data_IF_883086857699
#
_entry.id   IF_883086857699
#
_cell.length_a   1.000
_cell.length_b   1.000
_cell.length_c   1.000
_cell.angle_alpha   90.00
_cell.angle_beta   90.00
_cell.angle_gamma   90.00
#
_symmetry.space_group_name_H-M   'P 1'
#
loop_
_entity.id
_entity.type
_entity.pdbx_description
1 polymer ?
#
# COMPACT_ATOMS: atom_id res chain seq x y z
N UNK A 1 -14.30 26.23 -29.40
CA UNK A 1 -14.50 24.68 -28.81
C UNK A 1 -14.53 25.63 -27.27
N UNK A 2 -13.35 26.30 -26.44
CA UNK A 2 -13.49 26.37 -25.56
C UNK A 2 -14.94 26.96 -24.47
N UNK A 3 -15.76 27.99 -25.44
CA UNK A 3 -16.86 28.46 -25.10
C UNK A 3 -18.06 27.71 -24.66
N UNK A 4 -17.98 26.69 -25.50
CA UNK A 4 -18.80 25.70 -25.76
C UNK A 4 -18.48 25.01 -24.15
N UNK A 5 -17.37 24.68 -23.99
CA UNK A 5 -17.24 23.62 -22.57
C UNK A 5 -17.06 24.39 -21.90
N UNK A 6 -17.27 25.43 -21.51
CA UNK A 6 -17.23 26.64 -19.92
C UNK A 6 -18.40 26.69 -20.03
N UNK A 7 -19.20 26.98 -20.59
CA UNK A 7 -20.85 26.91 -20.86
C UNK A 7 -21.21 25.51 -20.29
N UNK A 8 -21.18 24.40 -20.37
CA UNK A 8 -21.47 23.31 -20.26
C UNK A 8 -20.73 22.71 -18.99
N UNK A 9 -19.15 22.66 -18.84
CA UNK A 9 -18.99 21.99 -17.32
C UNK A 9 -18.17 22.50 -16.98
N UNK A 10 -16.95 23.39 -17.67
CA UNK A 10 -15.72 23.77 -17.22
C UNK A 10 -15.67 24.91 -16.47
N UNK A 11 -16.47 26.07 -16.31
CA UNK A 11 -16.77 27.04 -15.56
C UNK A 11 -17.02 26.56 -14.32
N UNK A 12 -17.37 24.87 -13.73
CA UNK A 12 -17.97 24.34 -12.31
C UNK A 12 -16.81 24.39 -11.38
N UNK A 13 -15.45 23.92 -11.65
CA UNK A 13 -14.06 24.31 -11.11
C UNK A 13 -14.11 25.33 -10.62
N UNK A 14 -13.89 26.11 -11.17
CA UNK A 14 -13.64 27.81 -10.71
C UNK A 14 -15.07 28.32 -9.78
N UNK A 15 -16.00 28.42 -10.41
CA UNK A 15 -17.48 28.70 -9.96
C UNK A 15 -17.77 28.28 -8.43
N UNK A 16 -17.49 27.37 -8.31
CA UNK A 16 -18.07 26.05 -7.43
C UNK A 16 -17.05 25.52 -6.26
N UNK A 17 -15.73 25.70 -7.10
CA UNK A 17 -14.77 25.11 -5.96
C UNK A 17 -15.28 23.57 -5.72
N UNK A 18 -16.18 22.38 -7.17
CA UNK A 18 -16.11 21.11 -6.99
C UNK A 18 -15.37 20.77 -8.44
N UNK A 19 -14.65 19.42 -8.06
CA UNK A 19 -14.17 18.96 -8.88
C UNK A 19 -15.35 18.48 -9.68
N UNK A 20 -14.72 18.40 -11.32
CA UNK A 20 -15.40 17.93 -12.39
C UNK A 20 -14.66 16.86 -13.36
N UNK A 21 -15.72 15.86 -13.62
CA UNK A 21 -14.91 15.01 -14.33
C UNK A 21 -15.03 14.36 -15.21
N UNK A 22 -14.77 14.49 -16.91
CA UNK A 22 -15.09 13.69 -18.19
C UNK A 22 -15.63 12.22 -18.03
N UNK A 23 -17.10 12.07 -17.81
CA UNK A 23 -17.27 10.52 -17.60
C UNK A 23 -16.26 9.24 -18.28
N UNK A 24 -16.58 10.25 -19.70
CA UNK A 24 -16.12 9.20 -20.98
C UNK A 24 -16.17 10.32 -22.62
N UNK A 25 -14.82 10.04 -23.47
CA UNK A 25 -14.38 10.54 -24.65
C UNK A 25 -12.96 9.78 -25.21
N UNK A 26 -13.46 9.71 -26.52
CA UNK A 26 -12.74 9.04 -27.47
C UNK A 26 -12.49 9.50 -28.85
N UNK A 27 -11.69 9.21 -29.69
CA UNK A 27 -11.64 9.91 -30.82
C UNK A 27 -10.68 8.89 -32.13
N UNK A 28 -11.12 8.54 -32.98
CA UNK A 28 -10.23 8.28 -33.92
C UNK A 28 -8.75 8.61 -34.72
N UNK A 29 -8.85 9.84 -34.15
CA UNK A 29 -7.55 10.87 -34.71
C UNK A 29 -7.51 10.84 -36.08
N UNK A 30 -9.00 10.51 -36.84
CA UNK A 30 -8.56 11.39 -38.53
C UNK A 30 -8.98 12.65 -38.73
N UNK A 31 -9.00 13.08 -39.28
CA UNK A 31 -9.44 14.11 -39.80
C UNK A 31 -10.29 15.18 -39.13
N UNK A 32 -11.51 15.51 -38.73
CA UNK A 32 -12.15 16.38 -37.93
C UNK A 32 -11.83 16.19 -36.98
N UNK A 33 -12.10 14.61 -36.03
CA UNK A 33 -12.47 13.89 -34.76
C UNK A 33 -10.67 14.17 -34.17
N UNK A 34 -9.75 13.67 -35.06
CA UNK A 34 -8.51 14.26 -34.29
C UNK A 34 -8.20 15.66 -34.08
N UNK A 35 -8.51 16.57 -34.81
CA UNK A 35 -8.63 17.91 -34.16
C UNK A 35 -9.73 17.93 -33.15
N UNK A 36 -10.65 17.46 -33.31
CA UNK A 36 -11.40 17.87 -31.54
C UNK A 36 -10.80 16.81 -30.57
N UNK A 37 -10.11 15.71 -30.86
CA UNK A 37 -9.36 15.24 -29.87
C UNK A 37 -8.54 16.04 -29.20
N UNK A 38 -7.67 16.45 -30.07
CA UNK A 38 -6.55 17.35 -29.38
C UNK A 38 -7.00 18.80 -29.04
N UNK A 39 -8.00 19.43 -29.10
CA UNK A 39 -8.33 20.60 -29.03
C UNK A 39 -9.45 20.16 -27.55
N UNK A 40 -10.33 18.79 -27.47
CA UNK A 40 -10.61 18.88 -25.52
C UNK A 40 -9.49 18.50 -25.03
N UNK A 41 -8.23 17.52 -25.08
CA UNK A 41 -7.22 17.22 -24.65
C UNK A 41 -6.19 18.39 -24.18
N UNK A 42 -6.46 19.54 -24.92
CA UNK A 42 -5.65 20.62 -24.40
C UNK A 42 -6.67 21.08 -23.56
N UNK A 43 -7.89 21.63 -23.66
CA UNK A 43 -8.55 22.01 -22.43
C UNK A 43 -8.91 21.53 -21.32
N UNK A 44 -9.11 20.06 -21.51
CA UNK A 44 -8.80 19.82 -20.41
C UNK A 44 -7.66 19.59 -19.18
N UNK A 45 -6.43 19.71 -20.11
CA UNK A 45 -5.04 19.86 -19.38
C UNK A 45 -4.95 21.43 -18.60
N UNK A 46 -5.12 22.53 -19.23
CA UNK A 46 -5.20 23.40 -19.01
C UNK A 46 -6.31 23.98 -17.76
N UNK A 47 -7.25 23.64 -17.82
CA UNK A 47 -8.16 23.41 -16.54
C UNK A 47 -8.32 22.77 -15.54
N UNK A 48 -7.54 21.62 -15.65
CA UNK A 48 -6.85 20.58 -14.63
C UNK A 48 -8.21 19.75 -14.18
N UNK A 49 -8.87 19.17 -15.33
CA UNK A 49 -10.34 18.45 -15.59
C UNK A 49 -9.76 17.07 -15.81
N UNK A 50 -10.31 16.36 -14.59
CA UNK A 50 -10.43 14.55 -14.90
C UNK A 50 -11.21 14.24 -16.23
N UNK A 51 -10.69 13.17 -16.06
CA UNK A 51 -11.08 12.42 -17.60
C UNK A 51 -11.18 10.86 -17.77
N UNK A 52 -11.98 10.42 -18.44
CA UNK A 52 -12.03 8.67 -18.46
C UNK A 52 -11.75 8.71 -20.32
N UNK A 53 -10.57 7.84 -20.85
CA UNK A 53 -10.42 7.65 -22.26
C UNK A 53 -11.01 6.18 -22.48
N UNK A 54 -12.10 6.36 -23.61
CA UNK A 54 -12.70 5.42 -24.15
C UNK A 54 -12.16 5.06 -25.56
N UNK A 55 -11.84 3.79 -26.08
CA UNK A 55 -11.63 2.92 -25.26
C UNK A 55 -10.49 1.78 -25.43
N UNK A 56 -10.63 1.12 -23.98
CA UNK A 56 -9.28 0.25 -24.28
C UNK A 56 -9.27 -0.84 -25.56
N UNK A 57 -10.42 -1.15 -25.90
CA UNK A 57 -10.86 -2.37 -26.86
C UNK A 57 -10.10 -1.81 -28.20
N UNK A 58 -9.59 -2.22 -28.68
CA UNK A 58 -8.97 -2.22 -30.54
C UNK A 58 -9.98 -1.78 -31.47
N UNK A 59 -11.15 -2.38 -31.10
CA UNK A 59 -12.57 -2.76 -32.01
C UNK A 59 -13.67 -1.64 -32.07
N UNK A 60 -13.18 -0.71 -31.11
CA UNK A 60 -14.22 0.33 -30.64
C UNK A 60 -15.11 0.82 -32.09
N UNK A 61 -15.96 0.74 -32.40
CA UNK A 61 -16.32 1.09 -34.01
C UNK A 61 -16.47 2.35 -34.23
N UNK A 62 -16.87 3.20 -33.16
CA UNK A 62 -17.24 4.41 -32.48
C UNK A 62 -15.52 5.68 -33.06
N UNK A 63 -15.24 4.70 -31.59
CA UNK A 63 -13.72 5.95 -31.32
C UNK A 63 -12.87 5.11 -31.94
N UNK A 64 -12.19 4.12 -32.20
CA UNK A 64 -11.27 3.29 -31.91
C UNK A 64 -10.54 2.59 -30.99
N UNK A 65 -9.53 1.85 -30.42
CA UNK A 65 -8.72 1.40 -29.08
C UNK A 65 -7.50 2.29 -28.93
N UNK A 66 -7.14 1.95 -27.93
CA UNK A 66 -5.87 2.64 -27.16
C UNK A 66 -4.73 1.52 -27.72
N UNK A 67 -5.25 0.04 -27.61
CA UNK A 67 -4.09 -1.06 -28.33
C UNK A 67 -4.37 -0.89 -29.69
N UNK A 68 -3.87 -1.99 -30.41
CA UNK A 68 -4.29 -2.90 -31.77
C UNK A 68 -4.65 -3.83 -31.77
N UNK A 69 -5.11 -4.61 -32.71
CA UNK A 69 -5.93 -5.90 -32.74
C UNK A 69 -5.30 -7.43 -31.86
N UNK A 70 -3.92 -6.71 -31.47
CA UNK A 70 -3.52 -7.72 -30.64
C UNK A 70 -3.59 -7.63 -29.21
N UNK A 71 -4.21 -6.60 -28.62
CA UNK A 71 -4.42 -6.17 -27.52
C UNK A 71 -3.18 -6.05 -26.62
N UNK A 72 -2.31 -5.89 -26.93
CA UNK A 72 -0.87 -5.61 -26.34
C UNK A 72 -0.27 -4.16 -27.22
N UNK A 73 0.13 -3.98 -28.47
CA UNK A 73 0.52 -2.83 -28.84
C UNK A 73 -0.12 -1.44 -28.92
N UNK A 74 0.48 -0.74 -28.10
CA UNK A 74 -0.05 0.75 -28.31
C UNK A 74 -0.35 1.66 -29.22
N UNK A 75 -1.32 2.54 -29.53
CA UNK A 75 -1.42 3.52 -30.75
C UNK A 75 -0.76 4.59 -30.24
N UNK A 76 0.82 5.03 -30.35
CA UNK A 76 1.35 5.63 -30.11
C UNK A 76 0.70 7.39 -30.56
N UNK A 77 -0.07 7.67 -31.33
CA UNK A 77 -0.87 9.15 -31.52
C UNK A 77 -1.50 9.27 -30.18
N UNK A 78 -2.51 8.18 -29.68
CA UNK A 78 -2.98 7.89 -28.45
C UNK A 78 -2.56 8.38 -27.26
N UNK A 79 -1.76 8.03 -26.82
CA UNK A 79 -0.85 7.51 -26.10
C UNK A 79 -0.01 9.26 -25.73
N UNK A 80 0.58 9.54 -26.47
CA UNK A 80 1.23 10.86 -27.13
C UNK A 80 0.29 12.13 -26.63
N UNK A 81 -0.81 12.09 -27.40
CA UNK A 81 -2.21 12.98 -26.77
C UNK A 81 -3.14 12.65 -25.06
N UNK A 82 -2.30 11.84 -24.83
CA UNK A 82 -3.21 11.53 -23.41
C UNK A 82 -2.33 11.89 -22.38
N UNK A 83 -0.86 11.74 -22.55
CA UNK A 83 0.19 11.67 -21.72
C UNK A 83 0.26 13.24 -21.08
N UNK A 84 -0.80 14.28 -22.15
CA UNK A 84 -1.16 15.74 -21.51
C UNK A 84 -1.36 15.58 -20.83
N UNK A 85 -2.60 14.90 -20.64
CA UNK A 85 -3.79 15.29 -19.36
C UNK A 85 -3.42 15.03 -17.61
N UNK A 86 -3.75 15.77 -16.99
CA UNK A 86 -3.28 15.54 -15.72
C UNK A 86 -3.99 14.26 -15.13
N UNK A 87 -3.18 13.78 -14.84
CA UNK A 87 -3.14 11.76 -14.93
C UNK A 87 -2.10 11.99 -13.69
N UNK A 88 -2.76 11.16 -12.17
CA UNK A 88 -1.83 10.58 -11.09
C UNK A 88 -1.10 9.11 -11.88
N UNK A 89 0.11 9.01 -12.11
CA UNK A 89 0.75 7.57 -12.55
C UNK A 89 0.26 6.45 -11.78
N UNK A 90 -0.51 5.46 -11.80
CA UNK A 90 -0.51 4.12 -11.21
C UNK A 90 0.62 3.69 -10.46
N UNK A 91 1.65 3.70 -11.07
CA UNK A 91 3.14 3.40 -10.23
C UNK A 91 3.31 4.34 -9.21
N UNK A 92 2.91 5.67 -9.43
CA UNK A 92 3.58 6.86 -8.33
C UNK A 92 2.63 6.29 -7.63
N UNK A 93 0.78 6.39 -7.13
CA UNK A 93 0.27 5.46 -6.94
C UNK A 93 0.53 4.32 -5.81
N UNK A 94 0.86 3.17 -6.28
CA UNK A 94 1.83 2.22 -5.87
C UNK A 94 3.04 2.06 -5.09
N UNK A 95 3.57 3.42 -5.63
CA UNK A 95 4.98 3.77 -5.14
C UNK A 95 4.72 4.40 -3.57
N UNK A 96 3.59 5.26 -3.57
CA UNK A 96 3.33 5.84 -2.47
C UNK A 96 2.37 5.36 -1.50
N UNK A 97 1.90 3.69 -1.61
CA UNK A 97 1.29 3.23 -0.96
C UNK A 97 1.51 1.83 -0.39
N UNK A 98 2.35 1.11 -1.89
CA UNK A 98 3.07 -0.15 -1.27
C UNK A 98 4.08 0.04 -0.49
N UNK A 99 4.98 1.49 -0.29
CA UNK A 99 5.69 2.31 1.18
C UNK A 99 5.35 1.90 2.17
N UNK A 100 5.41 0.77 2.71
CA UNK A 100 4.69 0.49 4.70
C UNK A 100 5.02 1.60 5.38
N UNK A 101 3.66 2.31 5.91
CA UNK A 101 3.80 3.14 7.11
C UNK A 101 4.54 2.42 7.90
N UNK A 102 4.85 2.63 9.05
CA UNK A 102 5.40 1.94 10.75
C UNK A 102 4.75 0.36 10.46
N UNK A 103 3.63 0.05 10.29
CA UNK A 103 2.77 -1.27 10.80
C UNK A 103 1.84 -1.78 9.97
N UNK A 104 1.66 -1.21 8.71
CA UNK A 104 0.91 -1.34 7.66
C UNK A 104 -0.62 -1.20 8.45
N UNK A 105 -0.56 -0.40 8.64
CA UNK A 105 -2.16 0.03 9.31
C UNK A 105 -2.56 -0.49 10.94
N UNK A 106 -1.67 -1.79 11.08
CA UNK A 106 -1.68 -2.10 12.38
C UNK A 106 -2.29 -3.74 11.71
N UNK A 107 -2.50 -4.04 10.55
CA UNK A 107 -2.81 -4.90 10.01
C UNK A 107 -1.86 -6.38 9.08
N UNK A 108 -0.99 -5.91 8.95
CA UNK A 108 0.26 -6.10 8.22
C UNK A 108 1.82 -6.03 8.68
N UNK A 109 2.86 -6.53 8.06
CA UNK A 109 4.04 -6.58 8.43
C UNK A 109 4.64 -5.77 7.44
N UNK A 110 5.80 -5.04 7.73
CA UNK A 110 6.38 -4.26 6.39
C UNK A 110 7.53 -4.92 6.15
N UNK A 111 8.01 -5.74 5.04
CA UNK A 111 8.90 -6.53 5.05
C UNK A 111 9.28 -6.31 3.71
N UNK A 112 10.47 -5.48 3.10
CA UNK A 112 10.86 -5.23 2.32
C UNK A 112 10.80 -4.14 1.73
N UNK A 113 9.88 -3.05 2.59
CA UNK A 113 9.06 -1.96 2.29
C UNK A 113 7.69 -2.33 1.72
N UNK A 114 7.68 -3.01 1.70
CA UNK A 114 5.79 -3.64 1.26
C UNK A 114 5.21 -4.16 2.33
N UNK A 115 3.79 -4.17 2.45
CA UNK A 115 3.05 -4.47 3.82
C UNK A 115 2.45 -5.67 2.93
N UNK A 116 3.02 -6.82 3.89
CA UNK A 116 2.56 -8.54 3.97
C UNK A 116 0.98 -8.51 5.34
N UNK A 117 0.01 -8.33 4.91
CA UNK A 117 -1.11 -8.49 5.70
C UNK A 117 -1.57 -9.45 6.69
N UNK A 118 -2.07 -9.57 7.75
CA UNK A 118 -2.78 -10.77 8.53
C UNK A 118 -3.64 -11.19 7.40
N UNK A 119 -4.58 -12.42 8.70
CA UNK A 119 -5.33 -13.44 7.67
C UNK A 119 -6.50 -12.33 7.39
N UNK A 120 -7.44 -12.30 6.75
CA UNK A 120 -8.36 -11.63 6.19
C UNK A 120 -8.33 -9.74 6.17
N UNK A 121 -6.79 -9.59 6.09
CA UNK A 121 -6.68 -8.01 5.34
C UNK A 121 -6.11 -7.85 3.96
N UNK A 122 -6.16 -6.72 3.46
CA UNK A 122 -5.69 -6.41 2.11
C UNK A 122 -5.41 -5.14 2.02
N UNK A 123 -4.76 -5.06 0.55
CA UNK A 123 -4.61 -3.68 0.52
C UNK A 123 -2.76 -3.26 0.42
N UNK A 124 -2.53 -2.11 -0.37
CA UNK A 124 -1.24 -1.59 -0.06
C UNK A 124 -0.49 -1.37 1.67
N UNK A 125 -1.95 -0.98 2.05
CA UNK A 125 -1.25 -0.82 3.65
C UNK A 125 -2.64 -1.58 4.50
N UNK A 126 -2.53 -2.90 3.66
CA UNK A 126 -3.45 -3.73 5.22
C UNK A 126 -4.85 -3.15 5.86
N UNK A 127 -5.31 -2.27 4.90
CA UNK A 127 -6.38 -1.64 5.29
C UNK A 127 -7.77 -1.93 4.92
N UNK A 128 -7.89 -2.90 4.50
CA UNK A 128 -8.68 -3.81 3.55
C UNK A 128 -9.25 -5.06 4.15
N UNK A 129 -10.50 -5.43 4.71
CA UNK A 129 -10.86 -6.60 5.12
C UNK A 129 -12.16 -6.74 4.04
N UNK A 130 -12.45 -7.51 3.87
CA UNK A 130 -13.77 -7.88 2.75
C UNK A 130 -15.21 -8.26 3.80
N UNK A 131 -16.19 -7.58 3.54
CA UNK A 131 -17.12 -7.53 4.15
C UNK A 131 -17.53 -8.92 4.39
N UNK A 132 -18.07 -9.37 5.56
CA UNK A 132 -18.73 -10.37 6.07
C UNK A 132 -17.31 -11.23 6.40
N UNK A 133 -16.03 -11.05 6.31
CA UNK A 133 -14.95 -11.77 6.41
C UNK A 133 -14.64 -11.87 8.13
N UNK A 134 -14.95 -13.12 8.40
CA UNK A 134 -15.11 -13.30 10.08
C UNK A 134 -13.39 -13.92 10.72
N UNK A 135 -12.44 -13.94 9.82
CA UNK A 135 -11.15 -14.08 9.97
C UNK A 135 -10.60 -12.94 10.25
N UNK A 136 -10.74 -11.89 9.48
CA UNK A 136 -10.50 -10.54 9.68
C UNK A 136 -10.61 -9.88 11.21
N UNK A 137 -11.18 -10.31 11.73
CA UNK A 137 -11.88 -10.07 13.23
C UNK A 137 -11.79 -11.33 14.14
N UNK A 138 -10.95 -12.09 14.09
CA UNK A 138 -10.57 -13.16 15.02
C UNK A 138 -12.10 -14.33 15.15
N UNK A 139 -12.60 -14.31 14.26
CA UNK A 139 -13.83 -15.04 14.09
C UNK A 139 -14.97 -14.59 15.33
N UNK A 140 -14.44 -13.48 16.23
CA UNK A 140 -15.53 -12.67 17.10
C UNK A 140 -16.10 -11.79 16.74
N UNK A 141 -16.36 -11.57 15.01
CA UNK A 141 -16.91 -10.23 14.61
C UNK A 141 -16.88 -10.60 13.33
N UNK A 142 -17.67 -9.77 12.12
CA UNK A 142 -17.43 -9.73 11.02
C UNK A 142 -17.21 -8.19 10.19
N UNK A 143 -16.16 -8.53 9.40
CA UNK A 143 -15.98 -7.10 8.67
C UNK A 143 -16.75 -6.44 8.18
N UNK A 144 -16.89 -5.10 8.30
CA UNK A 144 -18.23 -4.45 7.72
C UNK A 144 -17.80 -3.30 6.66
N UNK A 145 -18.23 -2.66 5.52
CA UNK A 145 -18.10 -2.34 4.31
C UNK A 145 -17.17 -1.37 4.59
N UNK A 146 -16.95 -0.10 5.25
CA UNK A 146 -15.89 0.31 5.77
C UNK A 146 -14.39 0.08 6.47
N UNK A 147 -14.72 -1.49 6.09
CA UNK A 147 -13.15 -2.39 6.84
C UNK A 147 -12.68 -2.01 8.39
N UNK A 148 -14.26 -1.88 8.80
CA UNK A 148 -13.86 -1.94 10.32
C UNK A 148 -14.97 -3.43 11.17
N UNK A 149 -14.34 -3.64 12.17
CA UNK A 149 -14.94 -4.99 12.67
C UNK A 149 -15.93 -5.03 13.67
N UNK A 150 -17.52 -5.43 13.21
CA UNK A 150 -18.45 -5.68 14.35
C UNK A 150 -18.41 -6.81 14.89
N UNK A 151 -17.97 -5.90 16.17
CA UNK A 151 -17.86 -7.44 17.22
C UNK A 151 -19.27 -8.38 17.98
N UNK A 152 -18.68 -9.24 18.17
CA UNK A 152 -20.15 -10.21 18.34
C UNK A 152 -19.67 -10.34 19.63
N UNK A 153 -20.63 -12.04 20.47
CA UNK A 153 -20.54 -12.15 21.69
C UNK A 153 -20.05 -11.44 23.03
N UNK A 154 -20.10 -10.08 22.80
CA UNK A 154 -19.55 -9.10 23.95
C UNK A 154 -18.26 -8.78 23.70
N UNK A 155 -17.54 -9.18 23.00
CA UNK A 155 -15.79 -9.08 22.94
C UNK A 155 -16.00 -7.69 21.93
N UNK A 156 -15.09 -6.95 22.10
CA UNK A 156 -14.78 -5.72 21.80
C UNK A 156 -13.44 -5.31 21.22
N UNK A 157 -13.08 -4.37 20.68
CA UNK A 157 -11.70 -3.90 20.63
C UNK A 157 -11.38 -3.80 18.83
N UNK A 158 -10.94 -3.44 18.43
CA UNK A 158 -10.34 -3.35 16.80
C UNK A 158 -10.36 -4.03 16.06
N UNK A 159 -10.12 -5.93 16.61
CA UNK A 159 -10.47 -6.82 15.99
C UNK A 159 -10.85 -7.77 16.73
N UNK A 160 -11.99 -7.40 17.67
CA UNK A 160 -12.85 -8.22 18.28
C UNK A 160 -12.41 -9.07 19.30
N UNK A 161 -11.20 -8.69 19.62
CA UNK A 161 -9.83 -9.45 20.77
C UNK A 161 -10.26 -9.47 21.89
N UNK A 162 -11.31 -8.42 22.72
CA UNK A 162 -11.67 -7.83 23.93
C UNK A 162 -11.03 -6.40 23.55
N UNK A 163 -11.44 -5.66 24.98
CA UNK A 163 -10.87 -4.28 25.28
C UNK A 163 -10.30 -3.97 26.49
N UNK A 164 -10.44 -5.21 27.26
CA UNK A 164 -9.44 -5.96 28.28
C UNK A 164 -7.97 -6.62 27.59
N UNK A 165 -7.12 -6.78 28.32
CA UNK A 165 -6.06 -7.53 28.08
C UNK A 165 -6.41 -9.13 28.47
N UNK A 166 -6.80 -9.43 29.47
CA UNK A 166 -7.34 -10.57 29.89
C UNK A 166 -7.79 -11.71 28.75
N UNK A 167 -6.88 -12.57 28.24
CA UNK A 167 -6.84 -13.52 27.44
C UNK A 167 -6.46 -13.21 26.09
N UNK A 168 -5.59 -11.87 26.00
CA UNK A 168 -5.12 -11.92 24.63
C UNK A 168 -3.40 -11.70 24.51
N UNK A 169 -3.01 -12.84 24.16
CA UNK A 169 -2.12 -13.01 23.87
C UNK A 169 -0.63 -12.21 22.55
N UNK A 170 -0.26 -11.20 23.67
CA UNK A 170 0.83 -10.54 23.07
C UNK A 170 1.85 -10.93 23.18
N UNK A 171 2.34 -12.29 22.82
CA UNK A 171 3.39 -12.80 23.11
C UNK A 171 3.98 -13.33 24.69
N UNK A 172 5.11 -14.16 24.80
CA UNK A 172 5.61 -14.73 26.40
C UNK A 172 6.49 -14.07 26.54
N UNK A 173 6.97 -12.31 26.05
CA UNK A 173 8.19 -11.95 26.52
C UNK A 173 7.59 -10.19 27.46
N UNK A 174 8.65 -10.05 27.94
CA UNK A 174 8.32 -8.44 28.53
C UNK A 174 8.16 -7.13 27.27
N UNK A 175 7.94 -7.76 26.10
CA UNK A 175 8.84 -6.75 24.99
C UNK A 175 7.42 -6.90 24.20
N UNK A 176 6.32 -6.64 24.36
CA UNK A 176 4.82 -6.24 24.10
C UNK A 176 4.28 -6.13 25.59
N UNK A 177 3.42 -5.25 24.89
CA UNK A 177 2.23 -4.84 26.13
C UNK A 177 0.99 -4.82 25.60
N UNK A 178 -0.40 -4.85 26.30
CA UNK A 178 -1.46 -4.78 25.75
C UNK A 178 -2.37 -3.32 26.46
N UNK A 179 -2.64 -2.46 25.13
CA UNK A 179 -3.47 -1.24 25.41
C UNK A 179 -4.77 -1.27 24.64
N UNK A 180 -6.02 -1.15 25.56
CA UNK A 180 -7.41 -0.92 24.79
C UNK A 180 -7.56 -2.26 24.18
N UNK A 181 -6.84 -3.67 24.32
CA UNK A 181 -7.22 -4.54 23.35
C UNK A 181 -6.26 -5.07 22.51
N UNK A 182 -5.53 -4.13 22.40
CA UNK A 182 -4.33 -4.14 21.16
C UNK A 182 -3.08 -4.83 22.09
N UNK A 183 -2.62 -5.19 21.08
CA UNK A 183 -1.03 -5.74 21.57
C UNK A 183 0.09 -4.40 20.85
N UNK A 184 0.72 -4.28 21.55
CA UNK A 184 1.54 -2.85 21.15
C UNK A 184 3.21 -3.55 21.38
N UNK A 185 3.44 -3.84 20.48
CA UNK A 185 5.56 -4.46 20.22
C UNK A 185 5.94 -3.98 20.42
N UNK A 186 6.83 -3.83 21.37
CA UNK A 186 8.44 -2.90 21.58
C UNK A 186 9.53 -4.15 20.36
N UNK A 187 10.57 -3.39 20.83
CA UNK A 187 11.94 -4.14 20.75
C UNK A 187 12.14 -4.68 19.12
N UNK A 188 11.31 -3.95 18.11
CA UNK A 188 11.40 -4.80 17.01
C UNK A 188 10.40 -6.26 16.80
N UNK A 189 9.77 -6.39 17.94
CA UNK A 189 8.11 -7.47 17.53
C UNK A 189 7.55 -7.14 16.83
N UNK A 190 6.66 -7.26 15.68
CA UNK A 190 5.77 -7.25 15.37
C UNK A 190 4.69 -8.40 15.34
N UNK A 191 3.36 -7.82 14.49
CA UNK A 191 2.54 -8.91 14.70
C UNK A 191 1.05 -8.40 15.72
N UNK A 192 0.18 -8.93 15.12
CA UNK A 192 -1.37 -9.46 16.32
C UNK A 192 -0.63 -9.47 17.55
N UNK A 193 0.26 -10.66 17.87
CA UNK A 193 0.96 -10.67 19.23
C UNK A 193 2.21 -11.27 19.31
N UNK A 194 2.82 -9.73 18.61
CA UNK A 194 4.08 -10.28 19.16
C UNK A 194 5.44 -10.91 18.89
N UNK A 195 4.96 -11.94 18.13
CA UNK A 195 6.05 -12.78 18.30
C UNK A 195 6.93 -13.30 17.08
N UNK A 196 6.48 -11.68 16.07
CA UNK A 196 7.35 -12.20 14.83
C UNK A 196 8.04 -10.71 14.60
N UNK A 197 9.37 -11.69 14.56
CA UNK A 197 10.95 -10.15 14.15
C UNK A 197 10.64 -9.67 13.03
N UNK A 198 10.58 -8.20 13.08
CA UNK A 198 10.19 -7.14 12.01
C UNK A 198 11.67 -6.93 11.31
N UNK A 199 12.63 -7.86 11.44
CA UNK A 199 14.13 -7.38 10.53
C UNK A 199 13.61 -8.48 9.07
N UNK A 200 13.84 -7.30 8.10
CA UNK A 200 14.04 -7.81 7.12
C UNK A 200 15.49 -7.69 6.62
N UNK A 201 15.67 -8.61 5.47
CA UNK A 201 17.34 -8.93 4.73
C UNK A 201 17.87 -6.91 5.36
N UNK A 202 17.66 -5.95 4.70
CA UNK A 202 17.77 -4.72 4.54
C UNK A 202 18.21 -4.26 5.98
N UNK A 203 17.97 -4.87 6.84
CA UNK A 203 17.09 -4.33 8.15
C UNK A 203 18.51 -5.03 8.85
N UNK A 204 18.71 -6.38 8.49
CA UNK A 204 20.05 -7.34 8.83
C UNK A 204 21.00 -7.11 8.65
N UNK A 205 21.37 -6.36 7.18
CA UNK A 205 22.71 -5.76 6.51
C UNK A 205 22.94 -4.41 7.01
N UNK A 206 22.10 -3.87 7.74
CA UNK A 206 22.08 -2.27 8.10
C UNK A 206 22.61 -2.38 10.13
N UNK A 207 22.42 -4.26 10.49
CA UNK A 207 22.89 -3.99 11.53
C UNK A 207 24.46 -4.57 11.40
N UNK A 208 24.87 -4.88 10.41
CA UNK A 208 26.63 -4.80 10.38
C UNK A 208 26.86 -4.16 10.38
N UNK A 209 26.65 -2.39 10.28
CA UNK A 209 27.38 -1.10 10.26
C UNK A 209 27.03 -0.46 11.23
N UNK A 210 26.22 -0.70 12.04
CA UNK A 210 26.19 0.13 13.68
C UNK A 210 24.63 -0.44 14.46
N UNK A 211 24.20 -1.01 13.67
CA UNK A 211 22.43 -0.92 13.86
C UNK A 211 22.02 -2.37 15.25
N UNK A 212 21.58 -2.18 16.27
CA UNK A 212 21.37 -3.09 16.83
C UNK A 212 19.69 -3.13 16.55
N UNK A 213 19.06 -4.87 16.04
CA UNK A 213 18.12 -5.08 16.01
C UNK A 213 17.40 -6.33 17.46
N UNK A 214 16.96 -5.91 17.89
CA UNK A 214 16.89 -6.44 18.78
C UNK A 214 15.44 -7.34 18.99
N UNK A 215 15.81 -8.33 18.00
CA UNK A 215 15.11 -9.46 18.17
C UNK A 215 14.63 -10.67 18.47
N UNK A 216 15.96 -10.99 19.39
CA UNK A 216 16.28 -12.35 20.53
C UNK A 216 15.25 -12.35 21.39
N UNK A 217 14.23 -10.80 21.23
CA UNK A 217 13.65 -11.17 22.66
C UNK A 217 11.57 -11.31 22.30
N UNK A 218 11.74 -11.31 20.97
CA UNK A 218 10.52 -11.60 20.18
C UNK A 218 10.04 -14.20 20.69
N UNK A 219 9.29 -13.77 20.71
CA UNK A 219 8.80 -15.29 21.49
C UNK A 219 8.74 -15.86 20.00
N UNK A 220 9.82 -17.15 19.79
CA UNK A 220 9.50 -17.66 18.11
C UNK A 220 8.26 -18.51 18.79
N UNK A 221 7.02 -18.84 17.85
CA UNK A 221 6.58 -20.21 17.58
C UNK A 221 6.88 -21.11 17.50
N UNK A 222 6.48 -22.20 18.90
CA UNK A 222 7.42 -23.21 19.21
C UNK A 222 7.93 -23.86 17.52
N UNK A 223 9.02 -23.94 17.73
CA UNK A 223 9.79 -24.43 16.07
C UNK A 223 9.54 -25.89 16.62
N UNK A 224 8.61 -26.33 15.25
CA UNK A 224 9.16 -27.71 14.54
C UNK A 224 10.46 -27.38 13.66
N UNK A 225 11.47 -27.69 13.96
CA UNK A 225 12.76 -28.02 13.74
C UNK A 225 13.12 -27.01 12.54
N UNK A 226 14.45 -26.37 12.97
CA UNK A 226 15.31 -25.60 12.01
C UNK A 226 15.87 -24.11 12.73
N UNK A 227 17.01 -24.37 12.71
CA UNK A 227 17.80 -23.66 12.67
C UNK A 227 17.70 -21.95 13.25
N UNK A 228 17.68 -21.45 14.44
CA UNK A 228 17.94 -20.26 14.79
C UNK A 228 19.66 -19.95 14.81
N UNK A 229 20.25 -19.11 13.35
CA UNK A 229 21.51 -18.71 13.32
C UNK A 229 21.73 -18.18 14.69
N UNK A 230 22.30 -17.84 15.62
CA UNK A 230 23.42 -17.28 16.73
C UNK A 230 24.25 -16.71 15.94
N UNK A 231 23.94 -15.74 15.26
CA UNK A 231 25.00 -14.99 14.79
C UNK A 231 25.80 -13.87 16.45
N UNK A 232 26.57 -14.89 17.00
CA UNK A 232 27.09 -14.71 17.93
C UNK A 232 28.64 -13.99 17.66
N UNK A 233 28.43 -12.47 17.94
CA UNK A 233 29.45 -11.65 17.33
C UNK A 233 30.85 -11.47 18.18
N UNK A 234 31.37 -12.62 18.35
CA UNK A 234 32.54 -12.78 19.21
C UNK A 234 33.72 -12.34 18.21
N UNK A 235 33.86 -11.13 17.80
CA UNK A 235 35.49 -11.05 16.98
C UNK A 235 35.71 -9.27 16.51
N UNK A 236 35.86 -8.73 17.62
CA UNK A 236 36.58 -7.64 17.47
C UNK A 236 36.86 -6.84 18.77
N UNK A 237 38.24 -7.89 19.10
CA UNK A 237 39.21 -7.82 20.37
C UNK A 237 40.43 -8.69 20.69
N UNK A 238 41.04 -8.56 19.35
CA UNK A 238 42.22 -8.75 18.74
C UNK A 238 43.07 -8.50 17.89
N UNK A 239 42.92 -7.27 17.41
CA UNK A 239 43.74 -6.86 16.55
C UNK A 239 44.15 -5.26 16.62
N UNK A 240 44.36 -4.72 18.05
CA UNK A 240 44.45 -3.40 18.21
C UNK A 240 45.97 -3.89 19.65
N UNK A 241 46.38 -4.52 19.52
CA UNK A 241 47.51 -5.22 20.69
C UNK A 241 48.76 -5.25 19.94
N UNK A 242 49.26 -5.13 18.79
CA UNK A 242 50.40 -5.28 18.10
C UNK A 242 51.29 -4.49 17.16
N UNK A 243 50.32 -2.94 17.69
CA UNK A 243 51.67 -1.84 17.05
C UNK A 243 52.43 -0.82 18.30
N UNK A 244 52.47 -1.61 19.81
CA UNK A 244 53.30 -1.08 20.56
C UNK A 244 54.46 -2.15 21.30
N UNK A 245 55.07 -2.87 20.44
CA UNK A 245 55.88 -4.01 20.93
C UNK A 245 56.97 -3.89 19.48
N UNK A 246 57.50 -2.88 19.35
CA UNK A 246 59.05 -2.62 18.26
C UNK A 246 59.93 -1.66 18.91
N UNK A 247 59.71 -1.56 20.10
CA UNK A 247 60.97 -0.70 20.48
C UNK A 247 61.45 -1.79 21.56
#
# INVERSE_FOLDING_TARGET
MPKLWDAAFGSVPGDTERAVVVGAWGSKMEGRDGKWANAVTAYLSENGIGSFYWAFNPQSADTGGLVKDDWKTPIEERFEMLSKLPSTKVSDLLKKYAACTDSCKGYGRCVEGQCECYAGWSGPQCEICTPGDAQACNNAGTCQKDSTCKCEFGVKGRYCSGESCEGIFCGSSKNAGCTNGVCVCSYGCVGNECTKCAANATALSAADELGMVLCDTCPAPDKVGGAAQVAACFGLYAALLSVWALL
#
